data_IF_144625952313
#
_entry.id   IF_144625952313
#
_cell.length_a   1.000
_cell.length_b   1.000
_cell.length_c   1.000
_cell.angle_alpha   90.00
_cell.angle_beta   90.00
_cell.angle_gamma   90.00
#
_symmetry.space_group_name_H-M   'P 1'
#
loop_
_entity.id
_entity.type
_entity.pdbx_description
1 polymer ?
#
# COMPACT_ATOMS: atom_id res chain seq x y z
N UNK A 1 11.34 3.32 6.27
CA UNK A 1 9.98 2.69 5.19
C UNK A 1 8.79 2.31 5.75
N UNK A 2 8.88 1.23 6.35
CA UNK A 2 8.06 0.73 7.07
C UNK A 2 7.19 1.28 8.06
N UNK A 3 8.43 1.89 8.77
CA UNK A 3 6.94 3.02 9.87
C UNK A 3 7.03 3.89 9.05
N UNK A 4 6.87 4.87 8.37
CA UNK A 4 6.67 5.79 7.25
C UNK A 4 5.25 5.27 7.01
N UNK A 5 5.25 4.06 6.32
CA UNK A 5 4.33 3.36 5.53
C UNK A 5 2.85 3.47 6.54
N UNK A 6 3.21 2.42 8.13
CA UNK A 6 2.26 2.36 8.76
C UNK A 6 1.58 3.82 9.29
N UNK A 7 2.21 4.90 9.60
CA UNK A 7 2.11 6.30 10.50
C UNK A 7 1.40 6.79 9.33
N UNK A 8 1.77 7.00 8.02
CA UNK A 8 0.77 7.79 7.35
C UNK A 8 -0.29 7.12 6.65
N UNK A 9 -0.44 5.54 6.51
CA UNK A 9 -1.40 5.41 6.66
C UNK A 9 -2.58 5.34 7.82
N UNK A 10 -2.28 5.10 9.12
CA UNK A 10 -2.85 5.69 10.20
C UNK A 10 -3.60 6.92 9.89
N UNK A 11 -2.62 7.90 9.68
CA UNK A 11 -3.24 9.19 9.47
C UNK A 11 -4.02 9.43 8.20
N UNK A 12 -4.09 8.76 7.23
CA UNK A 12 -4.55 9.04 6.18
C UNK A 12 -6.31 8.24 6.86
N UNK A 13 -6.73 7.46 7.00
CA UNK A 13 -7.82 6.73 7.77
C UNK A 13 -8.52 7.59 8.76
N UNK A 14 -7.90 8.51 9.52
CA UNK A 14 -8.22 9.11 10.62
C UNK A 14 -8.53 10.38 9.62
N UNK A 15 -7.94 10.74 8.62
CA UNK A 15 -8.71 12.23 8.03
C UNK A 15 -9.88 11.58 6.92
N UNK A 16 -9.54 10.45 7.02
CA UNK A 16 -10.71 10.19 5.01
C UNK A 16 -11.37 8.88 5.49
N UNK A 17 -12.53 8.71 5.31
CA UNK A 17 -13.32 7.43 4.96
C UNK A 17 -12.29 6.50 4.08
N UNK A 18 -12.81 4.93 4.75
CA UNK A 18 -12.43 3.81 4.10
C UNK A 18 -12.38 3.38 2.67
N UNK A 19 -13.46 4.63 1.65
CA UNK A 19 -13.57 4.16 0.47
C UNK A 19 -12.82 5.20 -0.18
N UNK A 20 -12.37 6.21 0.19
CA UNK A 20 -11.89 7.00 -0.75
C UNK A 20 -9.87 6.81 -0.38
N UNK A 21 -9.65 6.44 1.23
CA UNK A 21 -8.37 5.54 1.40
C UNK A 21 -8.13 4.49 0.31
N UNK A 22 -9.06 3.65 -0.55
CA UNK A 22 -8.84 2.80 -1.40
C UNK A 22 -8.20 3.54 -3.01
N UNK A 23 -8.79 4.59 -3.37
CA UNK A 23 -8.85 5.33 -3.69
C UNK A 23 -7.15 5.97 -4.15
N UNK A 24 -6.63 6.30 -3.45
CA UNK A 24 -5.21 6.71 -2.69
C UNK A 24 -4.28 5.38 -2.90
N UNK A 25 -4.70 4.21 -1.96
CA UNK A 25 -4.06 3.44 -2.39
C UNK A 25 -3.92 2.35 -3.55
N UNK A 26 -4.24 2.66 -4.47
CA UNK A 26 -4.62 2.23 -6.05
C UNK A 26 -2.88 3.00 -6.64
N UNK A 27 -2.61 4.62 -6.26
CA UNK A 27 -1.76 4.99 -6.88
C UNK A 27 -0.03 4.50 -6.65
N UNK A 28 -0.55 3.14 -5.16
CA UNK A 28 1.01 2.65 -5.41
C UNK A 28 1.19 2.34 -6.29
N UNK A 29 0.35 1.53 -7.33
CA UNK A 29 0.72 1.03 -8.63
C UNK A 29 1.85 1.74 -9.48
N UNK A 30 1.01 2.74 -9.49
CA UNK A 30 2.09 3.89 -10.61
C UNK A 30 3.47 4.06 -9.93
N UNK A 31 3.66 4.46 -8.58
CA UNK A 31 4.72 4.77 -8.26
C UNK A 31 5.65 3.51 -8.19
N UNK A 32 4.83 2.39 -8.06
CA UNK A 32 5.92 0.84 -8.28
C UNK A 32 6.69 1.01 -9.98
N UNK A 33 5.59 1.60 -10.56
CA UNK A 33 6.22 1.39 -12.25
C UNK A 33 7.37 2.44 -12.20
N UNK A 34 7.02 3.71 -11.62
CA UNK A 34 8.41 4.37 -11.62
C UNK A 34 9.28 4.30 -10.91
N UNK A 35 9.49 4.30 -10.19
CA UNK A 35 10.28 3.38 -9.14
C UNK A 35 10.99 2.17 -9.43
N UNK A 36 10.27 1.14 -10.52
CA UNK A 36 11.00 -0.15 -10.89
C UNK A 36 11.75 0.73 -11.90
N UNK A 37 11.12 1.44 -12.87
CA UNK A 37 11.82 2.03 -13.78
C UNK A 37 13.38 3.07 -13.43
N UNK A 38 13.17 3.53 -12.56
CA UNK A 38 14.30 4.57 -11.72
C UNK A 38 15.34 4.01 -11.24
N UNK A 39 14.86 3.06 -10.64
CA UNK A 39 15.80 2.41 -9.24
C UNK A 39 16.61 0.49 -10.15
N UNK A 40 15.58 -0.36 -10.60
CA UNK A 40 15.70 -1.14 -10.96
C UNK A 40 16.27 -0.96 -12.70
N UNK A 41 16.08 -0.11 -13.64
CA UNK A 41 16.41 0.24 -14.77
C UNK A 41 15.11 -0.72 -15.73
N UNK A 42 14.30 -1.38 -14.99
CA UNK A 42 13.33 -2.03 -16.07
C UNK A 42 12.04 -1.35 -16.40
N UNK A 43 12.23 -1.10 -18.14
CA UNK A 43 11.54 -1.06 -19.08
C UNK A 43 10.24 -1.69 -18.76
N UNK A 44 9.18 -0.45 -18.80
CA UNK A 44 7.27 -1.19 -18.95
C UNK A 44 7.33 -0.92 -20.13
N UNK A 45 6.20 -1.74 -20.83
CA UNK A 45 5.70 -2.00 -22.25
C UNK A 45 4.69 -0.45 -22.15
N UNK A 46 4.55 0.22 -23.34
CA UNK A 46 3.28 1.02 -23.09
C UNK A 46 2.30 0.71 -23.17
N UNK A 47 1.57 -0.73 -22.86
CA UNK A 47 0.30 -0.86 -22.71
C UNK A 47 0.12 -0.51 -21.23
N UNK A 48 1.37 -1.04 -20.18
CA UNK A 48 1.17 -0.48 -18.68
C UNK A 48 1.22 0.64 -18.75
N UNK A 49 1.68 1.66 -19.11
CA UNK A 49 2.31 3.02 -18.73
C UNK A 49 0.62 3.48 -19.10
N UNK A 50 -0.69 2.65 -20.44
CA UNK A 50 -1.88 3.27 -20.95
C UNK A 50 -2.78 2.74 -19.25
N UNK A 51 -2.80 1.71 -18.48
CA UNK A 51 -2.93 1.45 -17.44
C UNK A 51 -3.22 2.12 -16.00
N UNK A 52 -1.41 2.72 -16.35
CA UNK A 52 -1.66 3.82 -15.01
C UNK A 52 -2.18 5.18 -15.12
N UNK A 53 -2.20 5.66 -16.58
CA UNK A 53 -2.83 6.56 -16.99
C UNK A 53 -4.37 6.43 -16.47
N UNK A 54 -4.89 5.36 -16.82
CA UNK A 54 -6.63 5.04 -16.34
C UNK A 54 -6.64 4.86 -15.21
N UNK A 55 -5.45 4.65 -14.34
CA UNK A 55 -5.64 4.61 -12.38
C UNK A 55 -5.79 6.14 -12.08
N UNK A 56 -4.89 6.69 -12.81
CA UNK A 56 -5.01 8.34 -12.27
C UNK A 56 -6.01 9.10 -12.47
N UNK A 57 -6.84 8.43 -14.08
CA UNK A 57 -7.76 9.02 -14.17
C UNK A 57 -9.27 8.74 -13.13
N UNK A 58 -8.99 7.56 -13.06
CA UNK A 58 -10.43 6.54 -12.31
C UNK A 58 -9.86 7.50 -10.40
N UNK A 59 -8.55 7.86 -10.15
CA UNK A 59 -8.36 8.28 -9.04
C UNK A 59 -8.73 9.85 -8.77
N UNK A 60 -9.30 10.56 -10.13
CA UNK A 60 -9.33 12.01 -9.94
C UNK A 60 -10.85 12.26 -10.10
N UNK A 61 -11.61 11.59 -10.72
CA UNK A 61 -12.81 10.72 -10.82
C UNK A 61 -13.24 10.72 -9.40
N UNK A 62 -12.73 9.41 -8.67
CA UNK A 62 -12.63 9.64 -7.35
C UNK A 62 -12.70 10.64 -6.34
N UNK A 63 -11.38 11.17 -6.30
CA UNK A 63 -11.47 12.97 -5.88
C UNK A 63 -12.54 13.56 -5.74
N UNK A 64 -12.66 14.17 -7.12
CA UNK A 64 -13.86 14.95 -7.70
C UNK A 64 -15.08 14.45 -6.95
N UNK A 65 -15.86 13.50 -6.98
CA UNK A 65 -16.82 12.99 -6.22
C UNK A 65 -16.60 13.12 -4.68
N UNK A 66 -16.03 12.73 -3.69
CA UNK A 66 -15.58 12.76 -2.75
C UNK A 66 -15.58 14.52 -2.59
N UNK A 67 -14.78 14.93 -3.10
CA UNK A 67 -15.00 16.45 -3.10
C UNK A 67 -16.31 17.09 -2.75
N UNK A 68 -17.25 16.64 -4.04
CA UNK A 68 -18.88 17.12 -4.08
C UNK A 68 -19.58 16.61 -2.68
N UNK A 69 -19.44 15.33 -2.48
CA UNK A 69 -19.91 14.48 -1.35
C UNK A 69 -19.22 15.62 0.16
N UNK A 70 -18.66 16.21 -0.18
CA UNK A 70 -18.48 17.28 0.97
C UNK A 70 -17.61 16.44 2.49
N UNK A 71 -16.88 15.24 2.06
CA UNK A 71 -16.34 14.78 2.98
C UNK A 71 -14.56 14.55 2.60
N UNK A 72 -14.44 15.36 1.76
CA UNK A 72 -13.38 15.39 1.25
C UNK A 72 -12.10 16.24 2.26
N UNK A 73 -11.07 15.46 2.44
CA UNK A 73 -9.83 15.84 3.22
C UNK A 73 -8.53 16.18 2.76
N UNK A 74 -8.11 17.41 2.25
CA UNK A 74 -6.61 17.68 1.47
C UNK A 74 -5.55 16.85 2.06
N UNK A 75 -5.78 17.44 3.58
CA UNK A 75 -4.31 16.51 4.09
C UNK A 75 -4.19 15.11 4.76
N UNK A 76 -5.64 14.13 4.40
CA UNK A 76 -5.60 13.08 4.26
C UNK A 76 -5.98 12.51 3.02
N UNK A 77 -5.59 13.04 2.09
CA UNK A 77 -5.35 12.62 0.90
C UNK A 77 -3.59 12.80 0.58
N UNK A 78 -3.17 14.22 0.57
CA UNK A 78 -1.87 13.89 1.06
C UNK A 78 -1.10 13.01 1.81
N UNK A 79 -1.57 12.07 2.80
CA UNK A 79 -0.97 11.53 3.62
C UNK A 79 -1.28 10.41 3.23
N UNK A 80 -2.17 10.00 1.98
CA UNK A 80 -2.96 8.81 1.29
C UNK A 80 -1.64 8.46 0.12
N UNK A 81 -1.22 9.71 -0.07
CA UNK A 81 -0.44 9.62 -1.70
C UNK A 81 1.18 9.58 -0.85
N UNK A 82 1.43 10.21 0.04
CA UNK A 82 2.73 9.51 1.00
C UNK A 82 3.00 8.18 1.53
N UNK A 83 1.70 7.67 2.07
CA UNK A 83 1.90 6.08 2.40
C UNK A 83 1.73 5.35 0.68
N UNK A 84 1.00 5.88 0.03
CA UNK A 84 1.26 4.88 -1.63
C UNK A 84 3.01 4.91 -2.07
N UNK A 85 3.44 5.88 -1.73
CA UNK A 85 4.51 6.39 -2.34
C UNK A 85 5.52 5.34 -1.53
N UNK A 86 5.16 5.26 0.09
CA UNK A 86 6.32 4.91 0.79
C UNK A 86 5.98 3.06 0.92
N UNK A 87 4.55 2.70 0.59
CA UNK A 87 4.29 1.37 0.39
C UNK A 87 4.85 0.68 -0.96
N UNK A 88 5.20 1.43 -1.62
CA UNK A 88 5.71 1.16 -3.17
C UNK A 88 7.40 0.96 -2.86
N UNK A 89 8.04 2.19 -2.42
CA UNK A 89 9.30 1.76 -1.98
C UNK A 89 10.05 0.78 -0.95
N UNK A 90 9.13 0.35 0.17
CA UNK A 90 9.28 -0.81 1.15
C UNK A 90 8.59 -1.73 0.67
N UNK A 91 8.26 -2.20 -0.30
CA UNK A 91 7.95 -3.76 -1.57
C UNK A 91 8.84 -3.49 -2.31
N UNK A 92 9.49 -2.99 -2.93
CA UNK A 92 10.88 -2.91 -3.42
C UNK A 92 12.12 -3.31 -3.01
N UNK A 93 12.11 -2.40 -1.95
CA UNK A 93 13.41 -2.72 -1.13
C UNK A 93 13.42 -3.74 -0.44
N UNK A 94 12.62 -4.27 0.33
CA UNK A 94 12.57 -5.86 0.49
C UNK A 94 12.53 -6.30 -0.01
N UNK A 95 12.17 -6.51 -1.29
CA UNK A 95 12.60 -7.93 -2.20
C UNK A 95 14.17 -7.79 -2.48
N UNK A 96 14.44 -6.65 -2.48
CA UNK A 96 16.46 -6.68 -2.53
C UNK A 96 16.88 -6.77 -1.47
N UNK A 97 16.39 -6.75 -0.20
CA UNK A 97 17.49 -6.96 0.85
C UNK A 97 16.55 -8.14 1.20
N UNK A 98 16.07 -9.30 0.73
CA UNK A 98 15.59 -10.22 1.09
C UNK A 98 16.94 -11.63 1.06
N UNK A 99 17.43 -11.48 -0.10
CA UNK A 99 18.65 -12.42 -0.07
C UNK A 99 19.59 -12.11 0.91
N UNK A 100 20.01 -11.03 1.13
CA UNK A 100 20.63 -10.41 1.93
C UNK A 100 20.79 -10.93 3.49
N UNK A 101 19.78 -11.11 3.71
CA UNK A 101 19.01 -12.17 5.32
C UNK A 101 18.54 -13.09 5.19
N UNK A 102 19.60 -14.11 4.37
CA UNK A 102 19.09 -15.46 4.25
C UNK A 102 17.75 -15.78 3.36
N UNK A 103 16.88 -15.33 3.15
CA UNK A 103 15.71 -15.50 2.73
C UNK A 103 14.88 -15.48 4.02
N UNK A 104 15.25 -14.95 5.17
CA UNK A 104 14.31 -15.38 6.39
C UNK A 104 13.67 -14.05 6.65
N UNK A 105 12.14 -14.49 6.59
CA UNK A 105 11.38 -13.35 6.77
C UNK A 105 10.74 -12.65 8.19
N UNK A 106 11.34 -14.18 9.50
CA UNK A 106 11.23 -13.25 10.60
C UNK A 106 12.05 -12.92 11.23
N UNK A 107 14.00 -12.77 10.77
CA UNK A 107 14.42 -11.54 10.96
C UNK A 107 14.38 -10.43 10.46
N UNK A 108 13.42 -10.37 9.15
CA UNK A 108 13.21 -8.97 8.21
C UNK A 108 12.56 -8.59 9.32
N UNK A 109 11.08 -9.34 9.49
CA UNK A 109 10.03 -8.29 10.93
C UNK A 109 11.03 -8.23 12.14
N UNK A 110 11.14 -8.62 12.67
CA UNK A 110 12.17 -8.50 14.00
C UNK A 110 13.09 -7.43 13.70
N UNK A 111 13.68 -7.00 12.43
CA UNK A 111 14.43 -5.57 12.95
C UNK A 111 13.60 -4.48 12.27
N UNK A 112 12.58 -4.74 10.98
CA UNK A 112 11.50 -3.69 11.18
C UNK A 112 10.32 -3.33 12.03
N UNK A 113 10.39 -4.36 13.25
CA UNK A 113 9.54 -4.04 14.59
C UNK A 113 10.39 -3.38 15.61
N UNK A 114 11.71 -3.96 15.67
CA UNK A 114 12.61 -3.26 16.59
C UNK A 114 13.42 -1.61 16.15
N UNK A 115 13.67 -1.63 14.97
CA UNK A 115 13.54 -0.42 14.73
C UNK A 115 12.19 1.13 15.01
N UNK A 116 11.37 0.25 14.56
CA UNK A 116 9.85 0.89 14.57
C UNK A 116 9.27 1.13 16.37
N UNK A 117 9.92 0.56 16.89
CA UNK A 117 10.00 0.89 18.16
C UNK A 117 10.55 2.11 18.96
N UNK A 118 11.63 2.12 18.04
CA UNK A 118 12.44 3.62 18.09
C UNK A 118 12.10 4.79 17.18
N UNK A 119 11.26 3.94 16.13
CA UNK A 119 11.11 5.29 15.27
C UNK A 119 9.78 6.12 15.81
N UNK A 120 8.80 4.93 16.55
CA UNK A 120 7.17 5.51 16.40
C UNK A 120 6.99 6.58 17.61
N UNK A 121 7.87 6.57 18.93
CA UNK A 121 7.66 7.57 19.76
C UNK A 121 8.03 9.11 19.36
N UNK A 122 8.96 9.30 18.54
CA UNK A 122 9.19 10.49 18.49
C UNK A 122 7.55 11.65 16.84
N UNK A 123 6.98 10.56 16.72
CA UNK A 123 6.15 10.86 15.61
C UNK A 123 4.66 10.29 16.64
N UNK A 124 5.00 9.81 17.45
CA UNK A 124 3.45 10.06 18.15
C UNK A 124 3.42 11.67 19.06
N UNK A 125 4.89 12.03 19.24
CA UNK A 125 5.47 13.28 19.78
C UNK A 125 4.76 14.42 19.22
N UNK A 126 5.05 14.24 18.02
CA UNK A 126 5.12 15.82 16.93
C UNK A 126 3.59 15.34 16.65
N UNK A 127 2.55 14.21 16.42
CA UNK A 127 1.26 14.55 15.98
C UNK A 127 0.33 14.62 17.01
N UNK A 128 1.18 15.33 18.38
CA UNK A 128 0.04 15.31 19.32
C UNK A 128 -0.81 14.21 19.72
N UNK A 129 -0.65 12.86 19.72
CA UNK A 129 -1.16 11.71 20.36
C UNK A 129 -1.10 11.49 21.98
N UNK A 130 0.42 12.23 22.51
CA UNK A 130 0.35 11.68 24.06
C UNK A 130 -1.29 13.26 24.59
N UNK A 131 -1.03 14.26 24.19
CA UNK A 131 -2.21 14.72 24.67
C UNK A 131 -3.32 14.20 24.59
N UNK A 132 -3.72 13.45 23.46
CA UNK A 132 -5.07 12.93 23.22
C UNK A 132 -5.05 11.67 24.41
N UNK A 133 -4.06 10.75 24.11
CA UNK A 133 -3.93 9.64 25.17
C UNK A 133 -4.10 10.15 26.68
N UNK A 134 -3.78 11.09 27.36
CA UNK A 134 -3.95 11.88 28.63
C UNK A 134 -5.09 12.38 29.09
N UNK A 135 -5.39 12.74 27.82
CA UNK A 135 -7.24 12.83 28.31
C UNK A 135 -8.50 12.26 27.75
N UNK A 136 -7.94 10.97 27.37
CA UNK A 136 -8.91 9.57 27.40
C UNK A 136 -8.91 8.85 28.58
N UNK A 137 -9.95 8.89 28.81
CA UNK A 137 -10.24 8.63 30.23
C UNK A 137 -10.68 6.88 30.67
N UNK A 138 -10.63 6.25 29.77
CA UNK A 138 -10.46 5.08 29.71
C UNK A 138 -8.93 4.14 29.67
N UNK A 139 -7.93 5.42 29.16
CA UNK A 139 -6.78 4.75 29.12
C UNK A 139 -6.18 3.39 29.82
N UNK A 140 -6.40 3.45 31.30
CA UNK A 140 -6.62 1.99 32.43
C UNK A 140 -7.36 1.19 32.30
N UNK A 141 -8.23 1.00 31.56
CA UNK A 141 -9.54 0.38 31.18
C UNK A 141 -8.74 -1.14 30.98
N UNK A 142 -9.00 -2.51 31.71
CA UNK A 142 -8.49 -3.60 30.91
C UNK A 142 -8.96 -4.15 29.58
N UNK A 143 -10.23 -3.39 29.52
CA UNK A 143 -10.72 -3.73 27.99
C UNK A 143 -10.01 -2.95 26.92
N UNK A 144 -9.83 -1.93 27.65
CA UNK A 144 -8.83 -0.68 26.18
C UNK A 144 -7.44 -1.82 25.92
N UNK A 145 -6.91 -2.19 26.66
CA UNK A 145 -5.49 -2.81 27.00
C UNK A 145 -5.97 -3.94 26.03
N UNK A 146 -6.65 -4.49 26.17
CA UNK A 146 -7.09 -6.08 25.63
C UNK A 146 -7.31 -5.59 24.35
N UNK A 147 -8.25 -5.22 23.73
CA UNK A 147 -8.73 -4.36 22.22
C UNK A 147 -7.28 -4.19 21.58
N UNK A 148 -6.25 -3.40 22.66
CA UNK A 148 -4.97 -3.09 22.14
C UNK A 148 -4.21 -4.13 21.95
N UNK A 149 -3.64 -5.29 22.47
CA UNK A 149 -3.31 -6.79 22.63
C UNK A 149 -3.48 -7.00 21.25
N UNK A 150 -4.86 -7.64 21.15
CA UNK A 150 -5.50 -8.06 20.31
C UNK A 150 -5.40 -7.61 18.57
N UNK A 151 -5.14 -6.28 18.63
CA UNK A 151 -4.73 -4.83 17.55
C UNK A 151 -3.61 -5.36 17.61
N UNK A 152 -2.52 -5.25 18.40
CA UNK A 152 -1.14 -5.75 18.06
C UNK A 152 -0.33 -7.22 17.64
N UNK A 153 -1.36 -7.98 17.94
CA UNK A 153 -0.87 -9.43 17.40
C UNK A 153 -1.66 -9.77 15.70
N UNK A 154 -3.02 -8.79 15.76
CA UNK A 154 -3.51 -8.99 14.25
C UNK A 154 -2.59 -7.87 13.32
N UNK A 155 -1.86 -6.70 13.69
CA UNK A 155 -1.25 -6.05 13.11
C UNK A 155 0.07 -6.93 12.95
N UNK A 156 0.67 -7.48 13.82
CA UNK A 156 2.23 -8.36 14.12
C UNK A 156 1.91 -9.63 12.88
N UNK A 157 0.88 -10.19 12.42
CA UNK A 157 0.42 -11.16 11.68
C UNK A 157 0.37 -10.82 10.13
N UNK A 158 -0.31 -9.53 10.07
CA UNK A 158 -0.57 -9.10 8.96
C UNK A 158 0.93 -8.79 8.65
N UNK A 159 1.72 -8.08 9.57
CA UNK A 159 3.34 -7.53 8.99
C UNK A 159 3.73 -8.95 8.49
N UNK A 160 4.10 -10.04 9.09
CA UNK A 160 3.97 -11.36 8.28
C UNK A 160 3.82 -11.63 7.41
N UNK A 161 2.73 -12.13 7.31
CA UNK A 161 2.08 -12.54 6.07
C UNK A 161 2.36 -11.27 4.98
N UNK A 162 2.62 -10.08 5.10
CA UNK A 162 2.37 -9.13 3.89
C UNK A 162 4.31 -9.62 3.68
N UNK A 163 5.54 -9.59 4.63
CA UNK A 163 6.60 -9.85 4.13
C UNK A 163 6.74 -10.92 3.38
N UNK A 164 6.09 -12.53 3.45
CA UNK A 164 5.94 -13.18 3.38
C UNK A 164 5.57 -13.54 1.30
N UNK A 165 4.35 -12.56 1.68
CA UNK A 165 3.65 -12.62 0.71
C UNK A 165 4.36 -11.94 -0.21
N UNK A 166 5.52 -10.93 -0.41
CA UNK A 166 6.29 -10.18 -1.12
C UNK A 166 7.48 -11.36 -1.04
N UNK A 167 7.63 -12.15 -0.26
CA UNK A 167 8.96 -12.97 -0.37
C UNK A 167 8.65 -14.25 -2.02
N UNK A 168 7.35 -15.05 -1.45
CA UNK A 168 6.73 -16.45 -2.32
C UNK A 168 6.33 -15.63 -3.60
N UNK A 169 6.12 -14.47 -3.95
CA UNK A 169 5.57 -13.81 -5.13
C UNK A 169 6.44 -12.92 -5.79
N UNK A 170 6.11 -11.28 -5.43
CA UNK A 170 6.81 -10.29 -6.55
C UNK A 170 5.87 -9.18 -5.34
N UNK A 171 6.64 -7.74 -5.55
CA UNK A 171 6.51 -6.68 -4.87
C UNK A 171 5.12 -6.01 -5.82
N UNK A 172 5.13 -6.45 -6.79
CA UNK A 172 4.19 -6.30 -8.13
C UNK A 172 2.71 -6.85 -7.56
N UNK A 173 2.73 -8.57 -7.02
CA UNK A 173 1.66 -9.14 -6.67
C UNK A 173 1.07 -8.57 -5.61
N UNK A 174 2.12 -8.44 -4.43
CA UNK A 174 1.68 -7.87 -3.25
C UNK A 174 0.77 -6.71 -3.39
N UNK A 175 1.46 -5.29 -4.33
CA UNK A 175 0.56 -4.45 -4.10
C UNK A 175 -0.88 -4.72 -4.98
N UNK A 176 -0.64 -5.42 -5.86
CA UNK A 176 -2.51 -6.30 -6.87
C UNK A 176 -3.10 -6.82 -5.43
N UNK A 177 -2.89 -7.70 -4.63
CA UNK A 177 -3.71 -8.08 -3.98
C UNK A 177 -3.94 -7.12 -3.07
N UNK A 178 -3.41 -5.97 -2.98
CA UNK A 178 -3.31 -5.27 -1.81
C UNK A 178 -4.81 -4.05 -1.85
N UNK A 179 -4.86 -4.01 -3.73
CA UNK A 179 -5.78 -3.05 -4.25
C UNK A 179 -6.79 -4.18 -4.00
N UNK A 180 -7.07 -5.51 -4.39
CA UNK A 180 -7.87 -6.10 -4.54
C UNK A 180 -8.61 -6.52 -2.68
N UNK A 181 -7.58 -6.70 -1.76
CA UNK A 181 -8.01 -6.50 -0.44
C UNK A 181 -8.85 -5.01 -0.34
N UNK A 182 -8.45 -3.84 -0.43
CA UNK A 182 -8.96 -2.41 -0.15
C UNK A 182 -10.58 -2.26 -1.07
N UNK A 183 -10.49 -3.29 -2.37
CA UNK A 183 -11.48 -2.73 -2.96
C UNK A 183 -12.86 -3.57 -2.61
N UNK A 184 -12.54 -5.20 -1.71
CA UNK A 184 -13.58 -5.62 -0.95
C UNK A 184 -14.14 -5.14 0.43
N UNK A 185 -12.73 -4.43 1.22
CA UNK A 185 -13.12 -3.18 2.33
C UNK A 185 -13.82 -2.55 1.79
N UNK A 186 -13.77 -1.59 0.99
CA UNK A 186 -14.68 -0.68 0.40
C UNK A 186 -16.28 -0.79 0.06
N UNK A 187 -16.55 -2.02 -0.70
CA UNK A 187 -17.54 -2.73 -0.56
C UNK A 187 -18.26 -3.19 0.25
N UNK A 188 -18.00 -3.57 1.89
CA UNK A 188 -18.18 -4.18 2.51
C UNK A 188 -18.46 -3.03 3.73
N UNK A 189 -17.67 -1.95 3.96
CA UNK A 189 -18.05 -0.50 4.45
C UNK A 189 -18.97 0.28 3.74
N UNK A 190 -19.11 0.30 2.26
CA UNK A 190 -20.21 1.39 1.66
C UNK A 190 -21.83 0.46 2.68
N UNK A 191 -21.74 -1.11 2.50
CA UNK A 191 -22.43 -1.84 2.77
C UNK A 191 -23.41 -1.27 4.12
N UNK A 192 -21.91 -1.74 5.06
CA UNK A 192 -22.20 -1.65 6.70
C UNK A 192 -22.34 -0.31 7.55
N UNK A 193 -21.84 0.68 6.80
CA UNK A 193 -21.97 1.93 6.91
C UNK A 193 -23.72 3.06 6.54
N UNK A 194 -23.93 1.55 5.10
CA UNK A 194 -25.57 2.40 4.78
C UNK A 194 -25.03 4.01 4.03
N UNK A 195 -23.61 3.92 3.71
CA UNK A 195 -23.73 4.87 2.89
C UNK A 195 -23.91 4.86 1.33
N UNK A 196 -25.06 6.10 0.58
CA UNK A 196 -25.29 5.90 -0.40
C UNK A 196 -24.15 6.85 -0.70
N UNK A 197 -23.53 5.97 -2.35
CA UNK A 197 -22.39 6.93 -3.34
C UNK A 197 -23.15 6.91 -4.76
N UNK A 198 -22.83 7.82 -5.01
CA UNK A 198 -23.35 7.96 -6.07
C UNK A 198 -22.67 7.00 -7.42
N UNK A 199 -23.54 6.76 -8.42
CA UNK A 199 -22.74 5.83 -9.53
C UNK A 199 -21.68 6.16 -10.14
N UNK A 200 -21.55 7.39 -10.55
CA UNK A 200 -19.82 8.12 -10.78
C UNK A 200 -18.89 7.40 -10.29
N UNK A 201 -18.92 7.45 -8.87
CA UNK A 201 -17.80 6.75 -7.57
C UNK A 201 -17.70 5.48 -7.77
N UNK A 202 -18.75 4.65 -8.12
CA UNK A 202 -18.74 3.45 -8.03
C UNK A 202 -17.71 3.22 -9.82
N UNK A 203 -18.44 3.84 -10.53
CA UNK A 203 -17.71 3.49 -11.84
C UNK A 203 -15.97 3.90 -11.75
N UNK A 204 -15.71 5.06 -11.08
CA UNK A 204 -14.63 5.13 -10.58
C UNK A 204 -13.90 4.29 -9.88
N UNK A 205 -13.90 3.32 -8.55
CA UNK A 205 -13.99 2.15 -8.65
C UNK A 205 -13.04 1.20 -9.68
N UNK A 206 -14.28 0.79 -9.87
CA UNK A 206 -14.48 -0.14 -11.18
C UNK A 206 -13.41 0.03 -12.44
N UNK A 207 -12.84 1.53 -12.79
CA UNK A 207 -12.29 1.88 -13.42
C UNK A 207 -10.54 1.39 -12.80
N UNK A 208 -10.37 1.59 -11.31
CA UNK A 208 -9.45 1.56 -11.02
C UNK A 208 -8.91 0.19 -10.67
N UNK A 209 -9.95 -0.57 -10.40
CA UNK A 209 -9.68 -1.97 -10.23
C UNK A 209 -9.07 -2.80 -11.28
N UNK A 210 -9.88 -2.31 -12.27
CA UNK A 210 -9.80 -2.81 -13.73
C UNK A 210 -8.42 -2.99 -14.63
N UNK A 211 -8.07 -1.25 -14.59
CA UNK A 211 -6.86 -1.22 -15.12
C UNK A 211 -5.78 -1.60 -14.07
N UNK A 212 -5.97 -1.68 -12.88
CA UNK A 212 -4.90 -2.31 -11.99
C UNK A 212 -4.36 -4.13 -12.14
N UNK A 213 -5.87 -4.61 -12.28
CA UNK A 213 -5.94 -6.01 -13.05
C UNK A 213 -5.39 -6.15 -14.28
N UNK A 214 -5.90 -5.70 -15.06
CA UNK A 214 -5.11 -5.38 -16.55
C UNK A 214 -3.52 -5.06 -16.72
N UNK A 215 -3.29 -3.83 -15.63
CA UNK A 215 -1.90 -3.72 -15.77
C UNK A 215 -0.94 -4.98 -14.98
N UNK A 216 -1.54 -5.40 -13.55
CA UNK A 216 -0.59 -6.96 -13.51
C UNK A 216 -0.57 -8.10 -14.86
N UNK A 217 -1.63 -7.88 -15.52
CA UNK A 217 -1.32 -9.51 -16.09
C UNK A 217 -0.73 -8.46 -17.87
N UNK A 218 -0.87 -7.57 -18.03
CA UNK A 218 0.03 -7.49 -19.44
C UNK A 218 1.27 -7.10 -18.81
N UNK A 219 2.30 -6.73 -16.91
CA UNK A 219 3.42 -6.71 -16.57
C UNK A 219 3.61 -8.23 -16.16
N UNK A 220 2.63 -9.21 -15.90
CA UNK A 220 2.87 -10.97 -16.01
C UNK A 220 3.65 -11.66 -17.03
N UNK A 221 2.65 -10.74 -18.45
CA UNK A 221 3.17 -11.38 -19.85
C UNK A 221 4.69 -11.02 -20.15
N UNK A 222 4.88 -9.61 -19.87
CA UNK A 222 6.15 -9.29 -20.05
C UNK A 222 7.41 -9.47 -19.37
N UNK A 223 7.22 -10.30 -18.58
CA UNK A 223 7.66 -10.94 -17.22
C UNK A 223 8.03 -12.53 -18.04
N UNK A 224 6.95 -13.15 -18.34
CA UNK A 224 7.65 -14.47 -18.73
C UNK A 224 8.34 -14.52 -19.95
N UNK A 225 7.90 -13.38 -21.28
CA UNK A 225 8.36 -13.07 -22.16
C UNK A 225 9.96 -13.12 -22.13
N UNK A 226 10.17 -12.05 -20.82
CA UNK A 226 11.25 -11.48 -21.01
C UNK A 226 12.52 -12.66 -20.08
N UNK A 227 11.59 -14.05 -19.77
CA UNK A 227 12.44 -14.93 -19.05
C UNK A 227 12.74 -16.27 -19.75
N UNK A 228 11.83 -15.88 -20.69
CA UNK A 228 12.05 -17.32 -21.69
C UNK A 228 12.72 -16.43 -23.14
N UNK A 229 13.19 -15.31 -23.25
CA UNK A 229 14.66 -14.54 -24.15
C UNK A 229 15.72 -14.91 -23.27
N UNK A 230 16.91 -15.98 -24.60
CA UNK A 230 17.84 -16.63 -24.10
C UNK A 230 18.75 -15.72 -23.86
N UNK A 231 19.31 -15.81 -22.52
CA UNK A 231 20.56 -14.64 -21.97
C UNK A 231 21.57 -15.05 -23.37
N UNK A 232 21.62 -13.64 -24.02
CA UNK A 232 22.98 -13.80 -24.97
C UNK A 232 24.23 -14.07 -24.59
N UNK A 233 25.09 -15.26 -25.35
CA UNK A 233 26.01 -15.84 -24.91
C UNK A 233 27.34 -14.68 -24.74
N UNK A 234 27.20 -13.49 -25.04
CA UNK A 234 28.30 -12.54 -24.64
C UNK A 234 28.24 -12.04 -23.30
N UNK A 235 27.86 -12.71 -22.24
CA UNK A 235 27.78 -12.22 -20.85
C UNK A 235 28.79 -13.19 -20.21
N UNK A 236 28.74 -14.62 -20.69
CA UNK A 236 29.18 -15.76 -19.94
C UNK A 236 31.44 -15.71 -20.01
N UNK A 237 31.67 -14.72 -21.14
CA UNK A 237 32.78 -14.57 -21.12
C UNK A 237 34.08 -13.65 -20.06
N UNK A 238 33.05 -13.10 -19.10
CA UNK A 238 33.43 -12.21 -17.74
C UNK A 238 33.46 -12.80 -16.71
N UNK A 239 32.89 -14.04 -16.23
CA UNK A 239 33.05 -14.64 -15.11
C UNK A 239 34.12 -15.12 -14.82
#
# INVERSE_FOLDING_TARGET
MFTLMIATNNLCLKYVGVPFYYVGRSLTTVFNVVFSYILLGQTTSYRCILCCGFIIFGFYLGVDQESLLGSFSLIGTIYGVIGSLMLSLYSIFTKKVLPSVNQEVWLLSYYNNAYSIFLFPPLIMLNGELSALRNYNNFDSTYFWFQMVIGGICGFAIGYFTSLQIKVTSPLTHNISGTAKACTQTVIATQWYNESKNTLWWTSNVIVLASSALYARFKQVEMEENSRKPIPEEKQSLV
#
